data_IF_402519481372
#
_entry.id   IF_402519481372
#
_cell.length_a   1.000
_cell.length_b   1.000
_cell.length_c   1.000
_cell.angle_alpha   90.00
_cell.angle_beta   90.00
_cell.angle_gamma   90.00
#
_symmetry.space_group_name_H-M   'P 1'
#
loop_
_entity.id
_entity.type
_entity.pdbx_description
1 polymer ?
#
# COMPACT_ATOMS: atom_id res chain seq x y z
N UNK A 1 21.88 -3.82 1.44
CA UNK A 1 20.93 -4.15 2.66
C UNK A 1 19.33 -4.13 2.33
N UNK A 2 18.50 -3.04 1.67
CA UNK A 2 17.62 -3.02 1.43
C UNK A 2 16.77 -3.96 -0.52
N UNK A 3 15.90 -4.56 -0.43
CA UNK A 3 16.11 -4.79 -1.95
C UNK A 3 15.60 -3.87 -2.50
N UNK A 4 16.27 -3.73 -3.67
CA UNK A 4 15.75 -2.37 -4.79
C UNK A 4 14.95 -2.06 -6.01
N UNK A 5 13.74 -3.85 -5.29
CA UNK A 5 12.98 -3.95 -6.59
C UNK A 5 11.84 -5.11 -6.19
N UNK A 6 10.39 -4.95 -6.55
CA UNK A 6 9.56 -5.57 -5.98
C UNK A 6 9.90 -6.82 -6.39
N UNK A 7 10.31 -7.19 -7.02
CA UNK A 7 10.59 -8.53 -7.68
C UNK A 7 11.52 -9.22 -6.85
N UNK A 8 12.62 -8.49 -5.82
CA UNK A 8 13.37 -8.75 -4.64
C UNK A 8 12.50 -9.26 -3.51
N UNK A 9 11.34 -7.95 -3.51
CA UNK A 9 10.73 -8.09 -2.33
C UNK A 9 9.84 -9.04 -2.08
N UNK A 10 9.45 -9.87 -3.41
CA UNK A 10 8.44 -10.42 -3.66
C UNK A 10 9.41 -12.42 -3.61
N UNK A 11 10.37 -12.41 -3.73
CA UNK A 11 10.89 -13.49 -3.24
C UNK A 11 11.67 -13.97 -2.33
N UNK A 12 11.56 -13.22 -1.23
CA UNK A 12 12.47 -13.31 -0.01
C UNK A 12 10.90 -14.08 0.98
N UNK A 13 11.29 -14.94 1.89
CA UNK A 13 10.33 -16.13 2.85
C UNK A 13 9.57 -15.27 3.30
N UNK A 14 9.89 -13.91 4.01
CA UNK A 14 8.88 -12.86 4.27
C UNK A 14 8.11 -12.18 3.64
N UNK A 15 7.98 -12.61 2.73
CA UNK A 15 7.32 -11.80 2.27
C UNK A 15 5.95 -11.97 1.79
N UNK A 16 4.98 -13.13 1.99
CA UNK A 16 4.18 -14.18 2.92
C UNK A 16 3.59 -13.52 3.73
N UNK A 17 4.19 -12.66 4.93
CA UNK A 17 3.63 -12.11 6.28
C UNK A 17 3.90 -11.11 5.57
N UNK A 18 4.28 -10.37 4.44
CA UNK A 18 4.34 -9.19 4.52
C UNK A 18 2.74 -8.71 3.89
N UNK A 19 2.63 -9.92 3.00
CA UNK A 19 0.95 -10.02 2.23
C UNK A 19 -0.06 -10.25 3.17
N UNK A 20 0.06 -10.91 4.24
CA UNK A 20 -0.71 -11.11 5.18
C UNK A 20 -1.09 -9.94 5.75
N UNK A 21 -0.23 -9.21 6.03
CA UNK A 21 0.04 -7.70 6.98
C UNK A 21 -0.67 -7.05 5.94
N UNK A 22 -0.36 -6.81 4.80
CA UNK A 22 -1.42 -5.74 3.97
C UNK A 22 -2.73 -6.14 3.82
N UNK A 23 -2.87 -7.46 4.03
CA UNK A 23 -4.45 -7.82 4.08
C UNK A 23 -5.55 -7.33 4.98
N UNK A 24 -4.45 -7.60 6.20
CA UNK A 24 -4.81 -7.29 7.27
C UNK A 24 -5.21 -5.94 8.22
N UNK A 25 -4.31 -5.33 7.69
CA UNK A 25 -4.49 -3.65 7.64
C UNK A 25 -5.61 -3.24 6.83
N UNK A 26 -5.79 -3.43 5.45
CA UNK A 26 -6.82 -3.31 4.03
C UNK A 26 -8.10 -3.82 5.01
N UNK A 27 -8.26 -4.82 5.54
CA UNK A 27 -9.52 -4.87 6.18
C UNK A 27 -9.84 -3.88 7.14
N UNK A 28 -9.19 -3.77 8.04
CA UNK A 28 -9.16 -2.96 9.20
C UNK A 28 -9.14 -1.42 9.02
N UNK A 29 -9.01 -0.97 7.78
CA UNK A 29 -9.57 -0.21 6.90
C UNK A 29 -11.01 0.24 6.44
N UNK A 30 -10.96 -1.15 5.80
CA UNK A 30 -12.62 -1.02 5.65
C UNK A 30 -13.58 -1.01 6.80
N UNK A 31 -13.59 -2.08 7.94
CA UNK A 31 -14.15 -2.32 9.39
C UNK A 31 -14.46 -0.96 9.52
N UNK A 32 -13.29 -0.23 10.26
CA UNK A 32 -13.37 0.96 11.04
C UNK A 32 -14.13 2.44 10.66
N UNK A 33 -14.67 1.88 9.23
CA UNK A 33 -15.40 2.96 8.78
C UNK A 33 -14.85 4.92 8.60
N UNK A 34 -13.06 4.68 9.13
CA UNK A 34 -12.21 5.67 9.12
C UNK A 34 -11.69 6.12 7.89
N UNK A 35 -11.69 5.71 6.95
CA UNK A 35 -10.97 5.89 5.23
C UNK A 35 -12.81 5.78 4.35
N UNK A 36 -12.55 6.88 3.42
CA UNK A 36 -13.44 7.12 2.57
C UNK A 36 -12.86 6.99 1.38
N UNK A 37 -13.20 6.61 0.32
CA UNK A 37 -12.75 6.21 -0.80
C UNK A 37 -13.01 7.34 -1.93
N UNK A 38 -12.52 8.26 -2.26
CA UNK A 38 -12.66 9.52 -2.73
C UNK A 38 -12.35 9.28 -4.36
N UNK A 39 -12.91 9.52 -5.40
CA UNK A 39 -12.70 9.22 -6.55
C UNK A 39 -11.64 10.19 -6.99
N UNK A 40 -10.43 9.68 -7.79
CA UNK A 40 -9.87 10.09 -8.16
C UNK A 40 -9.89 11.23 -9.20
N UNK A 41 -9.93 12.43 -9.09
CA UNK A 41 -10.04 13.81 -9.74
C UNK A 41 -9.26 13.65 -10.78
N UNK A 42 -9.47 13.46 -12.22
CA UNK A 42 -8.97 12.82 -13.27
C UNK A 42 -7.86 14.22 -13.22
N UNK A 43 -6.45 13.76 -13.39
CA UNK A 43 -5.34 14.49 -13.95
C UNK A 43 -5.05 15.93 -13.01
N UNK A 44 -5.17 16.02 -11.72
CA UNK A 44 -4.43 16.96 -10.53
C UNK A 44 -3.47 17.24 -10.35
N UNK A 45 -2.26 17.17 -11.38
CA UNK A 45 -1.00 17.88 -10.93
C UNK A 45 -1.03 17.62 -9.95
N UNK A 46 0.13 16.57 -9.33
CA UNK A 46 0.72 16.76 -7.92
C UNK A 46 0.81 18.38 -7.15
N UNK A 47 -0.06 18.60 -6.28
CA UNK A 47 1.03 19.97 -5.33
C UNK A 47 2.76 19.25 -5.67
N UNK A 48 3.35 20.18 -6.09
CA UNK A 48 4.55 20.11 -5.85
C UNK A 48 5.07 19.86 -4.50
N UNK A 49 5.98 19.47 -4.26
CA UNK A 49 6.46 19.61 -2.39
C UNK A 49 7.50 20.73 -2.89
N UNK A 50 7.06 21.32 -1.57
CA UNK A 50 7.81 22.27 -1.12
C UNK A 50 8.50 21.88 -0.11
#
# INVERSE_FOLDING_TARGET
GELESFDEAMQVDVSKNWEQAMDEEHKSLMENQTWDLVKLLGRQKSIAEQ
#
